data_IF_170923058733
#
_entry.id   IF_170923058733
#
_cell.length_a   1.000
_cell.length_b   1.000
_cell.length_c   1.000
_cell.angle_alpha   90.00
_cell.angle_beta   90.00
_cell.angle_gamma   90.00
#
_symmetry.space_group_name_H-M   'P 1'
#
loop_
_entity.id
_entity.type
_entity.pdbx_description
1 polymer ?
#
# COMPACT_ATOMS: atom_id res chain seq x y z
N UNK A 1 11.91 13.93 -3.74
CA UNK A 1 10.40 13.17 -4.53
C UNK A 1 11.42 11.81 -5.14
N UNK A 2 11.43 10.40 -5.40
CA UNK A 2 11.55 9.14 -6.14
C UNK A 2 10.65 9.60 -7.34
N UNK A 3 12.05 8.99 -7.99
CA UNK A 3 11.46 9.24 -9.32
C UNK A 3 10.77 8.18 -10.02
N UNK A 4 10.05 8.07 -10.41
CA UNK A 4 9.43 7.03 -11.85
C UNK A 4 10.26 5.38 -11.86
N UNK A 5 11.38 5.79 -12.51
CA UNK A 5 12.78 4.60 -12.17
C UNK A 5 12.92 3.70 -10.99
N UNK A 6 13.14 4.96 -10.11
CA UNK A 6 13.39 4.21 -8.94
C UNK A 6 12.39 3.72 -8.78
N UNK A 7 11.03 3.83 -8.33
CA UNK A 7 10.22 4.01 -7.76
C UNK A 7 10.05 2.15 -8.29
N UNK A 8 9.85 1.86 -9.21
CA UNK A 8 10.04 0.76 -10.55
C UNK A 8 10.39 0.04 -10.44
N UNK A 9 12.01 0.01 -9.86
CA UNK A 9 13.21 -0.94 -9.48
C UNK A 9 13.16 -1.33 -8.43
N UNK A 10 12.71 -0.60 -7.39
CA UNK A 10 11.87 -0.87 -6.19
C UNK A 10 10.86 -1.97 -5.67
N UNK A 11 9.75 -1.65 -6.92
CA UNK A 11 8.63 -2.51 -6.89
C UNK A 11 9.01 -3.75 -7.54
N UNK A 12 9.85 -4.09 -8.77
CA UNK A 12 10.38 -5.03 -9.05
C UNK A 12 10.87 -5.89 -8.54
N UNK A 13 12.30 -5.37 -7.23
CA UNK A 13 12.97 -6.36 -6.44
C UNK A 13 11.85 -6.50 -5.28
N UNK A 14 10.33 -6.04 -4.89
CA UNK A 14 9.53 -6.59 -3.90
C UNK A 14 9.21 -7.64 -4.35
N UNK A 15 8.36 -7.78 -5.88
CA UNK A 15 7.99 -8.63 -6.63
C UNK A 15 8.72 -9.99 -6.45
N UNK A 16 9.95 -9.78 -7.04
CA UNK A 16 10.86 -10.89 -7.39
C UNK A 16 10.87 -11.68 -6.28
N UNK A 17 11.56 -10.99 -4.65
CA UNK A 17 11.36 -11.50 -3.78
C UNK A 17 10.21 -12.37 -3.05
N UNK A 18 8.97 -11.76 -3.34
CA UNK A 18 8.18 -12.67 -2.62
C UNK A 18 7.65 -13.17 -3.74
N UNK A 19 7.38 -13.27 -4.56
CA UNK A 19 6.85 -14.09 -5.79
C UNK A 19 7.45 -15.24 -6.39
N UNK A 20 8.85 -14.79 -6.77
CA UNK A 20 9.81 -15.26 -7.58
C UNK A 20 9.67 -14.49 -8.97
N UNK A 21 10.74 -15.21 -10.19
CA UNK A 21 10.74 -14.51 -10.96
C UNK A 21 9.74 -14.55 -11.79
N UNK A 22 9.02 -15.41 -12.38
CA UNK A 22 8.00 -16.24 -13.03
C UNK A 22 7.14 -15.60 -13.03
N UNK A 23 6.26 -15.83 -11.62
CA UNK A 23 5.40 -14.67 -10.54
C UNK A 23 5.21 -13.79 -10.94
N UNK A 24 6.14 -13.05 -10.67
CA UNK A 24 6.67 -11.61 -10.59
C UNK A 24 6.39 -10.96 -12.10
N UNK A 25 6.61 -11.49 -13.14
CA UNK A 25 6.53 -11.04 -14.77
C UNK A 25 5.29 -11.32 -15.16
N UNK A 26 4.58 -12.05 -15.23
CA UNK A 26 3.57 -13.01 -14.60
C UNK A 26 2.35 -11.78 -14.26
N UNK A 27 2.65 -11.18 -13.08
CA UNK A 27 1.77 -10.30 -12.43
C UNK A 27 1.75 -8.92 -13.19
N UNK A 28 3.16 -8.36 -13.70
CA UNK A 28 3.16 -7.35 -14.54
C UNK A 28 2.05 -7.34 -15.87
N UNK A 29 2.42 -8.67 -16.24
CA UNK A 29 1.10 -8.94 -17.52
C UNK A 29 0.29 -8.74 -17.50
N UNK A 30 -0.61 -9.40 -16.03
CA UNK A 30 -1.80 -9.65 -15.30
C UNK A 30 -2.21 -7.72 -15.38
N UNK A 31 -1.41 -7.42 -14.71
CA UNK A 31 -1.86 -5.69 -14.32
C UNK A 31 -1.55 -4.83 -15.39
N UNK A 32 -1.07 -4.72 -16.68
CA UNK A 32 -0.88 -4.18 -17.96
C UNK A 32 -2.27 -4.83 -18.63
N UNK A 33 -2.88 -5.74 -18.49
CA UNK A 33 -3.73 -6.48 -19.42
C UNK A 33 -5.04 -6.04 -18.76
N UNK A 34 -5.10 -5.83 -17.88
CA UNK A 34 -6.79 -5.28 -16.94
C UNK A 34 -6.22 -4.56 -16.21
N UNK A 35 -7.44 -3.40 -16.62
CA UNK A 35 -7.56 -2.30 -15.78
C UNK A 35 -7.63 -2.76 -14.10
N UNK A 36 -6.69 -2.74 -13.20
CA UNK A 36 -6.75 -2.93 -12.01
C UNK A 36 -7.79 -1.65 -11.15
N UNK A 37 -8.94 -2.60 -10.83
CA UNK A 37 -9.80 -1.71 -9.60
C UNK A 37 -9.06 -0.96 -8.34
N UNK A 38 -8.31 -0.12 -8.51
CA UNK A 38 -7.93 0.12 -6.74
C UNK A 38 -8.62 0.63 -6.16
N UNK A 39 -10.15 1.25 -6.48
CA UNK A 39 -11.20 1.30 -5.31
C UNK A 39 -11.65 0.55 -4.66
N UNK A 40 -11.77 -1.04 -5.41
CA UNK A 40 -12.35 -2.31 -5.14
C UNK A 40 -11.49 -2.66 -4.29
N UNK A 41 -9.84 -2.56 -4.82
CA UNK A 41 -8.90 -3.39 -3.99
C UNK A 41 -8.65 -2.36 -2.80
N UNK A 42 -9.41 -1.13 -2.39
CA UNK A 42 -8.63 -0.70 -1.36
C UNK A 42 -10.13 -0.94 -0.28
N UNK A 43 -11.63 -1.35 -0.79
CA UNK A 43 -12.41 -1.43 -0.28
C UNK A 43 -12.05 -2.58 0.89
N UNK A 44 -11.59 -3.49 0.21
CA UNK A 44 -11.44 -5.21 0.30
C UNK A 44 -10.25 -4.79 1.63
N UNK A 45 -9.39 -4.16 1.86
CA UNK A 45 -8.28 -3.64 2.81
C UNK A 45 -8.74 -2.53 4.17
N UNK A 46 -9.71 -2.09 3.72
CA UNK A 46 -10.50 -1.33 5.20
C UNK A 46 -11.00 -2.55 6.20
N UNK A 47 -10.17 -2.61 7.22
CA UNK A 47 -10.54 -3.12 8.35
C UNK A 47 -12.12 -2.79 8.52
N UNK A 48 -12.58 -3.43 8.87
CA UNK A 48 -14.38 -3.16 9.57
C UNK A 48 -14.34 -2.12 10.55
N UNK A 49 -13.64 -0.95 10.23
CA UNK A 49 -13.54 0.03 11.71
C UNK A 49 -14.50 1.31 10.79
N UNK A 50 -15.61 0.88 12.21
CA UNK A 50 -16.21 2.32 11.62
C UNK A 50 -15.61 3.82 11.80
N UNK A 51 -16.17 4.87 10.91
CA UNK A 51 -15.63 6.48 11.14
C UNK A 51 -15.04 6.31 11.94
N UNK A 52 -15.72 6.19 13.56
CA UNK A 52 -15.50 6.37 14.73
C UNK A 52 -14.09 5.92 15.16
N UNK A 53 -13.82 4.63 14.78
CA UNK A 53 -12.98 4.50 15.49
C UNK A 53 -11.38 4.67 15.04
N UNK A 54 -12.01 4.80 13.52
CA UNK A 54 -10.63 5.40 12.75
C UNK A 54 -10.37 7.13 13.21
N UNK A 55 -11.72 7.55 13.46
CA UNK A 55 -11.18 8.91 14.10
C UNK A 55 -10.46 9.15 15.41
N UNK A 56 -10.95 8.08 16.38
CA UNK A 56 -9.91 7.72 17.69
C UNK A 56 -8.57 7.16 17.64
N UNK A 57 -7.97 6.58 17.03
CA UNK A 57 -6.90 6.04 16.34
C UNK A 57 -6.23 7.06 16.07
N UNK A 58 -6.79 8.14 14.35
CA UNK A 58 -6.19 9.29 14.58
C UNK A 58 -5.76 10.17 15.29
N UNK A 59 -6.37 10.28 16.20
CA UNK A 59 -6.39 11.45 17.54
C UNK A 59 -5.74 10.58 18.81
N UNK A 60 -5.50 9.47 18.74
CA UNK A 60 -4.26 9.16 19.82
C UNK A 60 -3.09 9.16 19.25
N UNK A 61 -2.94 8.45 17.52
CA UNK A 61 -1.88 9.10 17.25
C UNK A 61 -1.21 10.26 17.11
N UNK A 62 -2.15 11.43 17.21
CA UNK A 62 -1.70 12.67 17.51
C UNK A 62 -1.58 13.42 18.85
N UNK A 63 -1.86 12.22 19.47
CA UNK A 63 -1.41 13.39 20.84
C UNK A 63 -0.07 12.41 21.57
N UNK A 64 0.49 11.00 20.78
CA UNK A 64 1.31 10.17 21.08
C UNK A 64 2.55 10.93 20.39
N UNK A 65 2.23 11.65 19.51
CA UNK A 65 3.13 12.64 18.52
C UNK A 65 3.83 14.13 19.57
N UNK A 66 2.58 14.60 20.33
CA UNK A 66 2.51 16.13 21.00
C UNK A 66 3.60 15.81 22.22
N UNK A 67 3.11 14.19 22.89
CA UNK A 67 3.67 14.18 24.09
C UNK A 67 5.39 13.43 23.86
N UNK A 68 5.36 12.95 22.69
CA UNK A 68 6.97 13.22 22.37
C UNK A 68 7.96 13.87 21.63
N UNK A 69 7.46 15.12 21.64
CA UNK A 69 7.74 16.77 21.69
C UNK A 69 8.13 17.59 21.87
N UNK A 70 7.79 17.14 23.39
CA UNK A 70 8.00 18.44 24.41
C UNK A 70 8.81 17.82 25.67
#
# INVERSE_FOLDING_TARGET
>A
MITDTEIRTKGFQVLARHLGNIEAERFVALIQREPFDYTKWRQDMDDDLSVEEISRRAMAERRKNTEQGA
#
